data_IF_937872042052
#
_entry.id   IF_937872042052
#
_cell.length_a   1.000
_cell.length_b   1.000
_cell.length_c   1.000
_cell.angle_alpha   90.00
_cell.angle_beta   90.00
_cell.angle_gamma   90.00
#
_symmetry.space_group_name_H-M   'P 1'
#
loop_
_entity.id
_entity.type
_entity.pdbx_description
1 polymer ?
#
# COMPACT_ATOMS: atom_id res chain seq x y z
N UNK A 1 -3.40 -28.02 -14.83
CA UNK A 1 -2.92 -27.31 -16.10
C UNK A 1 -4.53 -26.38 -16.01
N UNK A 2 -5.14 -26.84 -16.75
CA UNK A 2 -6.52 -26.67 -17.33
C UNK A 2 -7.57 -25.33 -16.28
N UNK A 3 -7.41 -25.76 -15.04
CA UNK A 3 -7.82 -24.90 -14.01
C UNK A 3 -7.41 -23.65 -14.06
N UNK A 4 -6.49 -23.82 -13.83
CA UNK A 4 -5.22 -22.40 -13.61
C UNK A 4 -5.23 -21.22 -14.69
N UNK A 5 -5.75 -21.58 -16.23
CA UNK A 5 -5.92 -20.93 -16.98
C UNK A 5 -6.87 -20.50 -16.99
N UNK A 6 -7.75 -20.49 -16.49
CA UNK A 6 -9.28 -20.52 -16.58
C UNK A 6 -9.77 -19.30 -15.58
N UNK A 7 -9.11 -19.20 -14.33
CA UNK A 7 -9.60 -18.59 -13.18
C UNK A 7 -8.05 -17.52 -12.93
N UNK A 8 -8.36 -16.28 -12.71
CA UNK A 8 -7.30 -15.54 -11.24
C UNK A 8 -7.64 -15.23 -10.40
N UNK A 9 -7.05 -15.32 -9.52
CA UNK A 9 -7.28 -15.22 -7.84
C UNK A 9 -6.33 -13.44 -7.97
N UNK A 10 -7.47 -13.07 -7.15
CA UNK A 10 -6.82 -11.61 -6.33
C UNK A 10 -7.06 -11.90 -5.00
N UNK A 11 -5.55 -11.65 -4.27
CA UNK A 11 -5.31 -11.75 -3.06
C UNK A 11 -5.23 -9.99 -2.57
N UNK A 12 -6.65 -10.22 -1.29
CA UNK A 12 -6.47 -8.36 -0.88
C UNK A 12 -5.61 -8.84 0.24
N UNK A 13 -4.75 -7.92 0.39
CA UNK A 13 -4.13 -7.62 1.85
C UNK A 13 -3.62 -6.48 2.17
N UNK A 14 -4.03 -5.92 3.66
CA UNK A 14 -3.89 -4.93 4.32
C UNK A 14 -2.14 -4.37 3.83
N UNK A 15 -1.54 -5.58 4.15
CA UNK A 15 0.04 -5.28 4.26
C UNK A 15 0.53 -6.25 3.20
N UNK A 16 1.82 -6.10 2.82
CA UNK A 16 2.82 -7.14 1.63
C UNK A 16 4.29 -7.29 2.30
N UNK A 17 4.69 -7.72 3.28
CA UNK A 17 6.30 -7.81 3.62
C UNK A 17 6.95 -8.51 2.69
N UNK A 18 7.76 -8.08 1.45
CA UNK A 18 8.02 -8.61 0.27
C UNK A 18 9.44 -8.20 0.26
N UNK A 19 9.92 -7.69 0.57
CA UNK A 19 11.40 -6.86 0.88
C UNK A 19 11.55 -5.53 1.78
N UNK A 20 12.43 -5.51 1.98
CA UNK A 20 12.80 -4.30 3.31
C UNK A 20 12.64 -2.95 2.49
N UNK A 21 13.11 -2.93 1.24
CA UNK A 21 13.28 -2.06 0.36
C UNK A 21 10.95 -1.58 0.53
N UNK A 22 10.51 -2.02 0.50
CA UNK A 22 9.08 -1.78 0.33
C UNK A 22 8.84 -1.90 2.14
N UNK A 23 8.71 -1.11 2.64
CA UNK A 23 8.41 -1.51 4.43
C UNK A 23 7.09 -1.43 4.52
N UNK A 24 6.58 -2.36 5.60
CA UNK A 24 5.28 -2.82 6.30
C UNK A 24 5.26 -1.58 6.98
N UNK A 25 4.02 -1.48 7.62
CA UNK A 25 3.57 -0.87 8.92
C UNK A 25 4.14 -1.42 10.31
N UNK A 26 3.82 -2.54 10.30
CA UNK A 26 4.21 -3.38 11.66
C UNK A 26 3.38 -4.71 11.78
N UNK A 27 4.26 -5.61 12.64
CA UNK A 27 3.45 -7.01 13.08
C UNK A 27 3.94 -8.37 11.89
N UNK A 28 2.93 -9.05 12.30
CA UNK A 28 2.91 -10.65 11.43
C UNK A 28 2.28 -10.33 9.92
N UNK A 29 1.54 -9.40 9.80
CA UNK A 29 0.48 -9.49 8.74
C UNK A 29 1.11 -9.64 7.41
N UNK A 30 1.60 -8.49 7.65
CA UNK A 30 3.12 -8.31 6.12
C UNK A 30 3.52 -9.37 5.29
N UNK A 31 4.16 -9.78 6.86
CA UNK A 31 5.13 -11.26 6.19
C UNK A 31 4.47 -12.50 6.00
N UNK A 32 3.19 -12.78 6.30
CA UNK A 32 2.35 -13.77 5.69
C UNK A 32 1.93 -13.62 4.89
N UNK A 33 1.34 -12.73 4.06
CA UNK A 33 0.90 -11.70 2.92
C UNK A 33 2.12 -12.15 2.01
N UNK A 34 3.10 -11.34 2.32
CA UNK A 34 4.78 -11.03 1.31
C UNK A 34 5.11 -13.18 1.09
N UNK A 35 5.19 -14.38 2.04
CA UNK A 35 5.21 -15.55 2.26
C UNK A 35 4.40 -15.96 1.22
N UNK A 36 3.11 -15.88 1.20
CA UNK A 36 1.59 -16.52 0.55
C UNK A 36 2.39 -16.27 -1.07
N UNK A 37 2.91 -14.77 -1.14
CA UNK A 37 3.14 -14.10 -2.80
C UNK A 37 3.92 -14.90 -3.35
N UNK A 38 5.29 -14.90 -2.89
CA UNK A 38 6.64 -15.63 -2.85
C UNK A 38 6.19 -17.63 -3.41
N UNK A 39 5.63 -17.98 -2.24
CA UNK A 39 5.02 -18.97 -2.57
C UNK A 39 4.33 -19.54 -3.68
N UNK A 40 3.18 -18.41 -4.43
CA UNK A 40 2.57 -18.75 -5.14
C UNK A 40 2.88 -18.05 -6.45
N UNK A 41 4.30 -17.64 -6.74
CA UNK A 41 5.27 -17.38 -7.22
C UNK A 41 5.88 -18.52 -7.55
N UNK A 42 6.54 -19.25 -6.90
CA UNK A 42 7.08 -20.49 -7.12
C UNK A 42 6.67 -21.70 -7.65
N UNK A 43 5.16 -21.60 -7.09
CA UNK A 43 3.99 -22.86 -7.70
C UNK A 43 3.61 -22.35 -9.41
N UNK A 44 3.62 -20.92 -10.00
CA UNK A 44 3.48 -20.55 -10.90
C UNK A 44 1.45 -20.46 -10.90
N UNK A 45 1.32 -19.86 -9.49
CA UNK A 45 -0.40 -19.59 -9.48
C UNK A 45 -0.57 -18.54 -10.05
N UNK A 46 -1.68 -18.41 -10.82
CA UNK A 46 -2.05 -17.28 -11.65
C UNK A 46 -2.98 -16.13 -10.60
N UNK A 47 -2.21 -15.66 -9.56
CA UNK A 47 -2.71 -14.76 -8.47
C UNK A 47 -2.13 -13.49 -8.78
N UNK A 48 -2.66 -12.58 -7.86
CA UNK A 48 -2.37 -10.50 -8.22
C UNK A 48 -3.01 -10.19 -6.71
N UNK A 49 -1.84 -10.27 -6.22
CA UNK A 49 -1.74 -9.41 -4.72
C UNK A 49 -1.94 -7.45 -5.52
N UNK A 50 -3.14 -7.57 -3.94
CA UNK A 50 -3.94 -6.01 -4.02
C UNK A 50 -3.55 -5.83 -2.75
N UNK A 51 -2.88 -4.64 -2.59
CA UNK A 51 -2.64 -3.85 -1.22
C UNK A 51 -2.51 -2.39 -1.01
N UNK A 52 -2.48 -1.54 -0.17
CA UNK A 52 -1.87 -0.70 0.28
C UNK A 52 -0.71 -0.45 0.34
N UNK A 53 -0.55 0.96 -0.24
CA UNK A 53 0.85 1.87 0.13
C UNK A 53 0.55 3.15 1.41
N UNK A 54 2.12 2.79 2.19
CA UNK A 54 1.99 3.81 2.88
C UNK A 54 2.60 4.41 2.87
N UNK A 55 2.78 5.52 3.00
CA UNK A 55 3.72 7.16 2.79
C UNK A 55 4.25 7.12 4.09
N UNK A 56 4.14 6.52 5.43
CA UNK A 56 4.70 6.03 6.57
C UNK A 56 4.29 5.38 7.08
N UNK A 57 5.24 4.66 7.18
CA UNK A 57 5.54 3.29 7.91
C UNK A 57 5.37 3.83 9.54
N UNK A 58 6.12 2.54 10.53
CA UNK A 58 6.23 2.66 11.69
C UNK A 58 7.27 3.09 12.24
N UNK A 59 7.37 4.26 13.26
CA UNK A 59 8.43 5.05 13.47
C UNK A 59 9.88 4.80 13.82
N UNK A 60 10.62 5.59 13.86
CA UNK A 60 11.84 5.14 14.21
C UNK A 60 12.34 5.99 15.55
N UNK A 61 12.93 5.31 16.30
CA UNK A 61 13.50 5.49 17.68
C UNK A 61 14.91 6.07 17.24
N UNK A 62 15.08 6.92 18.21
CA UNK A 62 16.14 7.74 18.49
C UNK A 62 16.21 8.55 19.76
N UNK A 63 17.72 8.62 20.45
CA UNK A 63 17.88 9.13 21.78
C UNK A 63 18.54 10.76 21.60
N UNK A 64 18.35 11.37 21.82
CA UNK A 64 18.88 13.28 21.68
C UNK A 64 20.28 13.38 22.70
N UNK A 65 20.34 14.41 22.32
CA UNK A 65 21.96 14.54 23.32
C UNK A 65 21.63 14.30 25.08
N UNK A 66 20.02 14.80 25.60
CA UNK A 66 20.33 14.34 26.58
C UNK A 66 19.73 12.85 27.53
N UNK A 67 19.33 12.19 26.28
CA UNK A 67 19.34 10.67 26.18
C UNK A 67 17.87 10.55 26.61
N UNK A 68 17.27 11.00 25.70
CA UNK A 68 15.52 10.91 26.00
C UNK A 68 15.38 10.20 24.45
N UNK A 69 14.21 9.40 24.72
CA UNK A 69 13.74 8.60 23.54
C UNK A 69 13.08 9.77 22.73
N UNK A 70 12.95 9.74 21.04
CA UNK A 70 12.57 10.47 19.99
C UNK A 70 11.98 9.85 19.26
N UNK A 71 11.22 10.31 18.22
CA UNK A 71 10.16 9.58 17.44
C UNK A 71 10.55 10.58 15.72
N UNK A 72 10.71 9.46 14.89
CA UNK A 72 11.01 10.32 13.91
C UNK A 72 9.98 9.25 12.68
N UNK A 73 8.87 9.64 11.64
CA UNK A 73 8.27 9.16 10.91
C UNK A 73 8.73 9.58 9.56
N UNK A 74 9.85 8.49 9.02
CA UNK A 74 10.59 8.70 7.83
C UNK A 74 9.29 8.79 6.54
N UNK A 75 8.92 9.83 5.77
CA UNK A 75 7.61 9.85 4.59
C UNK A 75 8.98 9.16 3.52
N UNK A 76 8.12 7.95 2.81
CA UNK A 76 8.70 6.96 1.84
C UNK A 76 7.99 7.83 0.69
N UNK A 77 9.00 8.23 -0.62
CA UNK A 77 8.95 8.13 -1.79
C UNK A 77 9.12 7.00 -2.17
N UNK A 78 7.64 6.90 -3.33
CA UNK A 78 7.59 5.31 -4.28
C UNK A 78 8.62 5.66 -4.89
N UNK A 79 8.75 6.14 -5.93
CA UNK A 79 10.00 6.43 -6.99
C UNK A 79 11.02 6.26 -6.43
N UNK A 80 11.90 5.86 -4.81
CA UNK A 80 12.99 5.26 -4.39
C UNK A 80 12.24 4.41 -4.15
N UNK A 81 11.47 2.98 -4.17
CA UNK A 81 10.98 1.97 -4.11
C UNK A 81 11.27 0.94 -5.12
N UNK A 82 11.03 -0.11 -4.94
CA UNK A 82 11.44 -1.17 -5.88
C UNK A 82 10.00 -0.92 -6.62
N UNK A 83 9.37 0.07 -7.10
CA UNK A 83 7.70 -0.05 -7.55
C UNK A 83 7.77 0.48 -8.49
N UNK A 84 6.75 0.26 -9.57
CA UNK A 84 6.89 0.69 -11.10
C UNK A 84 5.66 1.72 -11.04
N UNK A 85 5.19 3.28 -11.50
CA UNK A 85 3.89 3.51 -11.53
C UNK A 85 2.95 2.49 -13.08
N UNK A 86 2.13 1.65 -12.66
CA UNK A 86 1.54 1.34 -13.84
C UNK A 86 0.59 2.44 -14.76
N UNK A 87 1.17 2.16 -16.15
CA UNK A 87 0.46 3.01 -16.98
C UNK A 87 -0.42 2.26 -17.63
N UNK A 88 -1.52 2.71 -18.38
CA UNK A 88 -2.51 2.63 -19.51
C UNK A 88 -1.33 2.98 -20.63
N UNK A 89 -2.27 2.09 -21.96
CA UNK A 89 -1.70 2.28 -23.04
C UNK A 89 -1.38 3.65 -23.72
N UNK A 90 -1.97 4.56 -23.27
CA UNK A 90 -1.61 6.02 -23.34
C UNK A 90 -0.45 6.86 -22.73
N UNK A 91 0.26 6.30 -22.07
CA UNK A 91 1.10 6.57 -21.13
C UNK A 91 0.63 7.02 -19.62
N UNK A 92 -0.67 7.30 -19.86
CA UNK A 92 -1.28 8.16 -18.16
C UNK A 92 -1.03 7.16 -17.41
N UNK A 93 -1.02 7.61 -15.97
CA UNK A 93 -0.61 6.56 -14.68
C UNK A 93 -2.34 6.16 -14.76
N UNK A 94 -2.62 4.67 -14.14
CA UNK A 94 -3.36 3.97 -13.70
C UNK A 94 -4.05 4.46 -12.18
N UNK A 95 -5.70 4.93 -12.27
CA UNK A 95 -5.64 5.51 -11.17
C UNK A 95 -7.28 3.96 -11.05
N UNK A 96 -7.54 3.89 -9.69
CA UNK A 96 -9.10 3.51 -9.48
C UNK A 96 -9.48 4.27 -8.07
N UNK A 97 -10.80 4.38 -7.93
CA UNK A 97 -11.74 5.24 -7.40
C UNK A 97 -12.63 4.20 -6.71
N UNK A 98 -13.03 4.51 -5.36
CA UNK A 98 -14.22 4.08 -4.62
C UNK A 98 -15.33 4.77 -4.23
N UNK A 99 -16.36 5.08 -4.26
CA UNK A 99 -17.64 5.91 -3.83
C UNK A 99 -17.33 5.05 -2.41
N UNK A 100 -17.41 6.40 -1.46
CA UNK A 100 -17.60 6.44 -0.05
C UNK A 100 -18.82 6.96 0.74
N UNK A 101 -19.12 6.49 1.66
CA UNK A 101 -20.46 7.09 2.16
C UNK A 101 -20.13 8.21 2.77
N UNK A 102 -21.28 9.31 2.28
CA UNK A 102 -21.39 10.59 2.47
C UNK A 102 -20.83 11.19 1.04
N UNK A 103 -21.38 11.09 0.08
CA UNK A 103 -20.76 11.54 -1.18
C UNK A 103 -19.22 11.87 -1.15
N UNK A 104 -18.80 10.93 -1.14
CA UNK A 104 -16.98 11.00 -0.67
C UNK A 104 -16.65 10.01 -2.05
N UNK A 105 -15.27 10.37 -2.71
CA UNK A 105 -14.65 9.57 -3.68
C UNK A 105 -13.44 9.23 -3.03
N UNK A 106 -12.89 8.18 -3.13
CA UNK A 106 -11.52 8.40 -2.78
C UNK A 106 -10.92 7.57 -3.89
N UNK A 107 -9.43 8.27 -4.73
CA UNK A 107 -8.89 7.74 -5.68
C UNK A 107 -7.53 7.44 -5.38
N UNK A 108 -6.73 6.51 -5.97
CA UNK A 108 -6.12 6.09 -5.42
C UNK A 108 -4.83 5.63 -6.74
N UNK A 109 -3.82 6.25 -6.87
CA UNK A 109 -2.40 5.75 -7.90
C UNK A 109 -2.38 4.46 -7.69
N UNK A 110 -2.04 3.52 -8.88
CA UNK A 110 -1.28 1.94 -8.73
C UNK A 110 -0.18 1.80 -8.79
N UNK A 111 0.93 1.53 -7.82
CA UNK A 111 1.85 0.88 -8.45
C UNK A 111 1.80 -0.36 -8.49
N UNK A 112 3.07 -0.94 -9.26
CA UNK A 112 3.37 -2.22 -8.98
C UNK A 112 4.84 -2.70 -8.64
N UNK A 113 4.53 -3.85 -7.88
CA UNK A 113 5.95 -4.43 -7.67
C UNK A 113 5.97 -5.91 -8.38
N UNK A 114 6.94 -6.45 -9.10
CA UNK A 114 6.77 -7.79 -9.36
C UNK A 114 7.73 -8.69 -8.11
N UNK A 115 6.41 -9.92 -7.58
CA UNK A 115 7.45 -11.04 -6.98
C UNK A 115 7.64 -12.01 -7.82
N UNK A 116 8.39 -12.08 -8.16
CA UNK A 116 8.82 -13.59 -8.93
C UNK A 116 8.06 -13.05 -10.15
N UNK A 117 7.47 -14.16 -10.46
CA UNK A 117 6.23 -14.37 -11.72
C UNK A 117 4.78 -13.91 -11.24
N UNK A 118 4.25 -13.33 -9.88
CA UNK A 118 3.13 -12.84 -9.43
C UNK A 118 3.36 -11.18 -9.40
N UNK A 119 2.27 -10.47 -10.03
CA UNK A 119 2.26 -8.86 -10.09
C UNK A 119 1.19 -8.84 -8.75
N UNK A 120 2.10 -7.80 -7.76
CA UNK A 120 1.43 -6.98 -6.45
C UNK A 120 1.47 -5.80 -7.00
N UNK A 121 -0.15 -5.58 -6.48
CA UNK A 121 -0.79 -4.01 -6.88
C UNK A 121 -1.18 -3.26 -5.77
N UNK A 122 -0.14 -2.42 -5.47
CA UNK A 122 0.14 -1.07 -4.63
C UNK A 122 -1.01 -0.37 -4.66
N UNK A 123 -2.11 0.35 -3.73
CA UNK A 123 -2.78 1.43 -4.07
C UNK A 123 -2.10 2.79 -2.98
N UNK A 124 -1.92 3.39 -3.80
CA UNK A 124 -1.51 5.07 -3.04
C UNK A 124 -2.59 5.89 -3.15
N UNK A 125 -2.83 6.09 -2.01
CA UNK A 125 -4.30 7.01 -1.60
C UNK A 125 -3.87 8.18 -2.15
N UNK A 126 -2.67 9.18 -1.88
CA UNK A 126 -1.92 10.04 -1.32
C UNK A 126 -1.96 10.93 -2.18
N UNK A 127 -2.92 11.44 -2.78
CA UNK A 127 -3.20 12.23 -3.93
C UNK A 127 -3.92 13.37 -4.00
N UNK A 128 -3.45 14.53 -4.16
CA UNK A 128 -3.77 16.04 -4.15
C UNK A 128 -5.26 15.80 -4.37
N UNK A 129 -6.43 14.76 -5.35
CA UNK A 129 -7.38 14.86 -5.24
C UNK A 129 -8.48 14.90 -4.16
N UNK A 130 -7.77 13.72 -3.26
CA UNK A 130 -8.32 13.36 -1.88
C UNK A 130 -8.42 14.02 -0.62
N UNK A 131 -7.46 15.28 -1.07
CA UNK A 131 -7.55 16.26 -0.10
C UNK A 131 -8.56 16.95 0.37
N UNK A 132 -9.38 17.19 -0.88
CA UNK A 132 -10.12 18.48 -0.53
C UNK A 132 -11.58 17.93 -0.30
N UNK A 133 -11.69 16.56 -0.56
CA UNK A 133 -13.07 16.46 -0.44
C UNK A 133 -13.28 15.00 0.50
N UNK A 134 -12.91 14.18 1.04
CA UNK A 134 -12.53 13.46 1.59
C UNK A 134 -12.71 13.47 3.26
N UNK A 135 -12.19 14.78 3.59
CA UNK A 135 -11.98 14.95 4.65
C UNK A 135 -10.96 14.13 5.39
N UNK A 136 -10.29 13.57 4.94
CA UNK A 136 -9.33 12.52 5.46
C UNK A 136 -7.71 13.35 5.00
N UNK A 137 -7.02 13.59 6.06
CA UNK A 137 -5.87 14.08 6.32
C UNK A 137 -5.19 12.93 5.18
N UNK A 138 -4.57 13.57 3.79
CA UNK A 138 -3.19 12.95 3.47
C UNK A 138 -2.64 11.31 4.47
N UNK A 139 -1.95 11.77 5.58
CA UNK A 139 -1.34 11.07 6.36
C UNK A 139 -2.10 9.86 7.19
N UNK A 140 -3.41 10.13 7.48
CA UNK A 140 -4.47 9.49 7.91
C UNK A 140 -5.25 7.96 7.03
N UNK A 141 -5.08 8.38 5.39
CA UNK A 141 -5.82 7.53 4.99
C UNK A 141 -4.90 6.24 4.44
N UNK A 142 -3.84 6.43 4.77
CA UNK A 142 -2.89 4.64 4.47
C UNK A 142 -3.71 4.23 5.97
N UNK A 143 -3.49 4.76 7.25
CA UNK A 143 -3.76 4.03 8.51
C UNK A 143 -4.98 4.16 8.89
N UNK A 144 -5.67 5.11 8.51
CA UNK A 144 -7.43 4.24 9.05
C UNK A 144 -8.31 3.74 8.33
N UNK A 145 -7.78 3.14 7.08
CA UNK A 145 -8.44 2.41 6.49
C UNK A 145 -8.29 0.88 7.33
N UNK A 146 -7.41 0.86 8.15
CA UNK A 146 -6.96 -0.74 9.05
C UNK A 146 -7.94 -0.70 10.48
N UNK A 147 -7.82 0.91 10.86
CA UNK A 147 -8.60 1.00 12.33
C UNK A 147 -9.85 1.76 12.48
N UNK A 148 -10.22 1.80 11.49
CA UNK A 148 -11.48 2.32 11.79
C UNK A 148 -11.94 3.95 12.04
N UNK A 149 -10.84 4.47 12.44
CA UNK A 149 -10.84 5.70 13.49
C UNK A 149 -9.99 6.81 12.78
N UNK A 150 -10.87 7.80 12.15
CA UNK A 150 -10.45 9.26 11.83
C UNK A 150 -10.14 10.07 12.75
N UNK A 151 -9.15 9.99 13.91
CA UNK A 151 -8.35 10.64 14.80
C UNK A 151 -8.12 12.26 14.06
N UNK A 152 -8.35 13.05 12.91
CA UNK A 152 -7.91 14.10 12.49
C UNK A 152 -9.18 15.03 13.08
N UNK A 153 -8.89 15.79 14.68
CA UNK A 153 -9.33 16.94 14.33
C UNK A 153 -8.87 18.01 14.22
N UNK A 154 -10.16 18.39 13.40
CA UNK A 154 -10.02 20.16 12.58
C UNK A 154 -9.33 21.03 13.66
N UNK A 155 -8.41 21.38 13.49
CA UNK A 155 -7.68 22.39 13.74
C UNK A 155 -7.34 23.74 13.49
#
# INVERSE_FOLDING_TARGET
>A
EALFDRYRVAYFSAEFGIHESVPVYSGGLGLLAGDHMKSASDLGLPIVGVGLMYREGYFRQYLNVDGWQQERYPLLDPNNLALSPLRNEDGSPVRVSVDLPGERRLAAAVWLAQVGRVPLLMLDSDMAENGASTGCCRRCCSASVVSGHCGCTAG
#
